data_IF_756623429558
#
_entry.id   IF_756623429558
#
_cell.length_a   1.000
_cell.length_b   1.000
_cell.length_c   1.000
_cell.angle_alpha   90.00
_cell.angle_beta   90.00
_cell.angle_gamma   90.00
#
_symmetry.space_group_name_H-M   'P 1'
#
loop_
_entity.id
_entity.type
_entity.pdbx_description
1 polymer ?
#
# COMPACT_ATOMS: atom_id res chain seq x y z
N UNK A 1 15.28 -12.88 -6.26
CA UNK A 1 16.14 -12.42 -5.22
C UNK A 1 15.71 -11.16 -4.84
N UNK A 2 15.39 -10.62 -4.05
CA UNK A 2 14.63 -9.46 -3.48
C UNK A 2 15.54 -8.25 -3.76
N UNK A 3 14.98 -7.34 -4.43
CA UNK A 3 15.45 -5.96 -4.32
C UNK A 3 14.68 -4.99 -3.49
N UNK A 4 15.07 -3.99 -2.20
CA UNK A 4 14.32 -2.82 -2.09
C UNK A 4 14.62 -1.83 -2.80
N UNK A 5 13.48 -1.03 -2.97
CA UNK A 5 13.64 0.29 -4.28
C UNK A 5 12.64 1.55 -3.70
N UNK A 6 13.35 2.54 -4.02
CA UNK A 6 12.61 3.67 -3.25
C UNK A 6 11.05 3.86 -4.32
N UNK A 7 10.11 4.23 -3.80
CA UNK A 7 8.92 3.81 -4.73
C UNK A 7 8.60 5.31 -5.51
N UNK A 8 8.55 5.14 -6.44
CA UNK A 8 8.07 6.12 -7.74
C UNK A 8 6.30 5.99 -8.35
N UNK A 9 6.09 7.13 -8.85
CA UNK A 9 4.34 6.85 -8.90
C UNK A 9 4.22 5.77 -9.94
N UNK A 10 5.15 5.34 -11.22
CA UNK A 10 4.95 3.90 -11.70
C UNK A 10 4.88 2.83 -10.83
N UNK A 11 5.26 2.30 -9.44
CA UNK A 11 4.84 1.60 -8.89
C UNK A 11 3.81 1.17 -8.26
N UNK A 12 2.95 2.50 -7.59
CA UNK A 12 1.24 2.45 -7.11
C UNK A 12 0.59 1.27 -7.46
N UNK A 13 0.22 0.96 -8.81
CA UNK A 13 -0.58 0.09 -8.80
C UNK A 13 0.14 -1.42 -8.15
N UNK A 14 1.29 -1.63 -8.12
CA UNK A 14 1.75 -2.88 -7.51
C UNK A 14 1.89 -2.82 -5.78
N UNK A 15 2.03 -1.22 -5.45
CA UNK A 15 1.67 -1.26 -3.95
C UNK A 15 0.60 -1.12 -3.54
N UNK A 16 -0.49 -0.78 -4.13
CA UNK A 16 -2.23 -0.76 -4.29
C UNK A 16 -2.42 -2.72 -4.06
N UNK A 17 -2.03 -3.37 -4.99
CA UNK A 17 -1.85 -4.61 -4.87
C UNK A 17 -1.60 -5.25 -3.61
N UNK A 18 -0.85 -5.04 -3.29
CA UNK A 18 0.14 -5.97 -2.21
C UNK A 18 -0.73 -5.49 -1.10
N UNK A 19 -0.92 -4.46 -1.00
CA UNK A 19 -1.43 -3.90 0.66
C UNK A 19 -2.63 -4.74 0.40
N UNK A 20 -3.73 -4.58 -0.39
CA UNK A 20 -4.82 -5.04 -0.50
C UNK A 20 -5.07 -6.51 0.07
N UNK A 21 -3.96 -6.91 -0.66
CA UNK A 21 -3.99 -8.28 -0.28
C UNK A 21 -3.65 -8.71 1.25
N UNK A 22 -2.38 -7.95 1.37
CA UNK A 22 -1.61 -8.34 2.94
C UNK A 22 -2.80 -7.88 4.02
N UNK A 23 -3.93 -7.13 3.63
CA UNK A 23 -4.63 -6.73 4.37
C UNK A 23 -5.59 -8.06 4.76
N UNK A 24 -6.24 -8.30 3.44
CA UNK A 24 -7.28 -9.89 3.26
C UNK A 24 -6.80 -10.52 4.14
N UNK A 25 -5.76 -11.21 3.86
CA UNK A 25 -4.63 -12.00 4.59
C UNK A 25 -4.46 -11.65 6.05
N UNK A 26 -4.15 -10.79 6.46
CA UNK A 26 -4.05 -10.33 7.88
C UNK A 26 -5.51 -10.32 8.31
N UNK A 27 -6.33 -10.16 8.15
CA UNK A 27 -7.85 -9.52 8.75
C UNK A 27 -9.14 -10.70 8.20
N UNK A 28 -8.92 -11.22 7.40
CA UNK A 28 -10.00 -12.21 6.25
C UNK A 28 -10.80 -13.01 6.90
N UNK A 29 -10.23 -13.66 8.49
CA UNK A 29 -11.03 -14.47 9.43
C UNK A 29 -11.35 -13.48 10.74
N UNK A 30 -10.97 -12.43 10.06
CA UNK A 30 -11.19 -11.73 11.79
C UNK A 30 -12.29 -10.84 11.42
N UNK A 31 -12.59 -10.30 10.43
CA UNK A 31 -13.56 -9.25 9.83
C UNK A 31 -14.47 -9.86 8.90
N UNK A 32 -15.95 -9.03 8.75
CA UNK A 32 -16.69 -9.16 7.37
C UNK A 32 -15.79 -8.61 6.55
N UNK A 33 -16.21 -9.23 5.25
CA UNK A 33 -15.71 -9.13 3.81
C UNK A 33 -15.97 -7.51 3.66
N UNK A 34 -16.94 -7.14 4.05
CA UNK A 34 -17.49 -5.21 3.56
C UNK A 34 -16.66 -4.34 4.57
N UNK A 35 -16.34 -4.88 5.45
CA UNK A 35 -15.58 -4.06 6.15
C UNK A 35 -13.84 -4.03 5.70
N UNK A 36 -13.54 -5.40 5.14
CA UNK A 36 -12.54 -5.09 4.42
C UNK A 36 -12.21 -4.45 3.26
N UNK A 37 -13.50 -4.66 2.33
CA UNK A 37 -13.38 -3.88 1.30
C UNK A 37 -13.69 -2.90 1.52
N UNK A 38 -14.43 -1.91 2.55
CA UNK A 38 -14.56 -0.56 2.45
C UNK A 38 -13.36 0.19 3.37
N UNK A 39 -12.31 -0.64 3.58
CA UNK A 39 -10.71 -0.59 4.10
C UNK A 39 -9.84 -0.43 3.05
N UNK A 40 -9.80 -0.91 2.23
CA UNK A 40 -8.91 -1.33 0.62
C UNK A 40 -9.42 -0.50 0.14
N UNK A 41 -10.82 0.15 -0.39
CA UNK A 41 -11.20 0.68 -0.95
C UNK A 41 -10.85 2.59 -0.35
N UNK A 42 -11.09 2.46 0.84
CA UNK A 42 -10.26 3.89 0.98
C UNK A 42 -8.90 4.29 1.53
N UNK A 43 -8.42 3.26 1.59
CA UNK A 43 -7.04 3.46 1.98
C UNK A 43 -5.76 2.93 0.68
N UNK A 44 -6.57 2.13 0.08
CA UNK A 44 -5.11 0.85 -0.91
C UNK A 44 -5.68 1.32 -2.51
N UNK A 45 -6.31 2.51 -2.90
CA UNK A 45 -6.68 3.29 -3.83
C UNK A 45 -5.15 4.13 -4.52
N UNK A 46 -5.41 3.79 -5.75
CA UNK A 46 -4.57 4.79 -6.64
C UNK A 46 -4.02 5.83 -6.13
N UNK A 47 -5.07 7.21 -6.51
CA UNK A 47 -5.39 8.33 -5.79
C UNK A 47 -4.76 8.99 -4.58
N UNK A 48 -4.84 7.95 -3.71
CA UNK A 48 -4.44 8.56 -2.07
C UNK A 48 -3.18 8.16 -2.03
N UNK A 49 -3.05 6.43 -2.56
CA UNK A 49 -1.70 5.95 -2.33
C UNK A 49 -0.42 6.82 -3.50
N UNK A 50 -0.80 7.14 -4.47
CA UNK A 50 -0.23 8.49 -4.93
C UNK A 50 0.24 9.06 -4.56
N UNK A 51 -0.56 10.41 -3.83
CA UNK A 51 -0.76 11.60 -3.17
C UNK A 51 0.21 11.46 -1.69
N UNK A 52 0.26 9.92 -1.07
CA UNK A 52 1.00 10.20 0.15
C UNK A 52 2.01 9.53 -0.36
N UNK A 53 2.46 9.59 -1.55
CA UNK A 53 3.80 8.59 -1.99
C UNK A 53 5.02 9.95 -3.04
N UNK A 54 4.24 11.59 -2.91
CA UNK A 54 4.41 12.67 -3.00
C UNK A 54 4.61 13.38 -1.62
N UNK A 55 3.91 13.26 -0.73
CA UNK A 55 4.15 13.46 0.66
C UNK A 55 4.81 13.04 1.99
N UNK A 56 5.71 12.02 1.37
CA UNK A 56 6.08 10.81 2.69
C UNK A 56 7.40 10.08 1.96
N UNK A 57 7.74 9.27 2.55
CA UNK A 57 8.62 7.88 2.12
C UNK A 57 8.70 6.48 2.20
N UNK A 58 8.16 6.24 0.91
CA UNK A 58 7.87 4.91 0.60
C UNK A 58 9.12 3.97 0.01
N UNK A 59 9.23 3.01 0.40
CA UNK A 59 10.14 1.43 -0.35
C UNK A 59 8.90 0.35 -0.83
N UNK A 60 9.43 -0.26 -1.53
CA UNK A 60 8.86 -1.72 -1.91
C UNK A 60 9.56 -2.65 -2.01
N UNK A 61 9.47 -3.55 -1.73
CA UNK A 61 10.54 -4.99 -2.18
C UNK A 61 9.71 -5.46 -3.87
N UNK A 62 10.90 -6.02 -4.56
CA UNK A 62 10.27 -6.86 -5.45
C UNK A 62 11.15 -7.64 -6.12
N UNK A 63 10.37 -9.07 -6.38
CA UNK A 63 11.18 -10.47 -6.64
C UNK A 63 10.79 -10.32 -8.03
N UNK A 64 11.31 -10.83 -9.09
CA UNK A 64 10.96 -11.16 -10.12
C UNK A 64 10.17 -9.83 -11.06
N UNK A 65 10.38 -8.72 -11.31
CA UNK A 65 9.87 -7.71 -11.17
C UNK A 65 8.24 -7.63 -10.59
N UNK A 66 7.72 -8.26 -9.46
CA UNK A 66 6.71 -8.00 -8.88
C UNK A 66 7.02 -7.42 -8.00
N UNK A 67 5.95 -6.31 -7.27
CA UNK A 67 6.05 -5.97 -5.71
C UNK A 67 5.90 -7.21 -5.29
N UNK A 68 6.22 -7.64 -4.36
CA UNK A 68 5.91 -8.32 -3.17
C UNK A 68 5.93 -7.84 -1.61
N UNK A 69 5.76 -6.78 -1.52
CA UNK A 69 5.86 -5.71 -0.62
C UNK A 69 5.98 -4.04 -0.56
N UNK A 70 5.54 -3.56 0.11
CA UNK A 70 5.37 -2.19 0.24
C UNK A 70 5.31 -1.53 1.86
N UNK A 71 5.95 -0.38 2.29
CA UNK A 71 5.95 -0.10 3.32
C UNK A 71 6.41 1.51 3.63
N UNK A 72 6.13 2.23 3.89
CA UNK A 72 6.22 3.48 3.80
C UNK A 72 5.59 4.48 4.96
N UNK A 73 6.67 5.87 5.80
CA UNK A 73 6.28 6.20 6.62
C UNK A 73 5.33 7.81 6.03
N UNK A 74 4.44 7.34 6.64
CA UNK A 74 3.34 8.85 6.20
C UNK A 74 3.46 10.04 7.11
N UNK A 75 3.68 11.09 6.37
CA UNK A 75 3.65 12.45 7.26
C UNK A 75 2.29 12.80 7.85
N UNK A 76 2.35 12.91 8.80
CA UNK A 76 0.70 12.58 9.45
C UNK A 76 0.24 14.29 9.60
N UNK A 77 -0.27 15.05 9.07
CA UNK A 77 -1.14 16.16 8.62
C UNK A 77 -1.25 16.68 10.41
N UNK A 78 -0.68 17.31 10.88
CA UNK A 78 -0.90 18.25 12.12
C UNK A 78 -2.41 19.17 12.43
N UNK A 79 -3.55 17.81 13.21
CA UNK A 79 -4.61 18.19 13.00
C UNK A 79 -4.53 19.65 12.90
N UNK A 80 -5.79 20.62 12.16
CA UNK A 80 -5.71 22.10 12.98
C UNK A 80 -6.61 21.92 13.84
#
# INVERSE_FOLDING_TARGET
MIEIKKARQEHVEGICRVCTLAYWDTYGEMRPASYIQRIVEYFYNLERVAQEMRNGEYWFAVDGGMVVGAGGVGVRRKGK
#
